data_IF_294317841939
#
_entry.id   IF_294317841939
#
_cell.length_a   1.000
_cell.length_b   1.000
_cell.length_c   1.000
_cell.angle_alpha   90.00
_cell.angle_beta   90.00
_cell.angle_gamma   90.00
#
_symmetry.space_group_name_H-M   'P 1'
#
loop_
_entity.id
_entity.type
_entity.pdbx_description
1 polymer ?
#
# COMPACT_ATOMS: atom_id res chain seq x y z
N UNK A 1 0.38 -39.00 13.47
CA UNK A 1 0.30 -37.84 14.31
C UNK A 1 -0.66 -36.51 14.05
N UNK A 2 -1.92 -37.19 14.30
CA UNK A 2 -3.29 -36.21 13.63
C UNK A 2 -4.62 -36.76 14.16
N UNK A 3 -4.44 -37.31 15.96
CA UNK A 3 -5.57 -37.92 16.24
C UNK A 3 -5.95 -37.11 17.81
N UNK A 4 -5.50 -36.14 17.54
CA UNK A 4 -6.30 -35.39 18.60
C UNK A 4 -7.21 -34.78 19.09
N UNK A 5 -8.65 -35.25 19.21
CA UNK A 5 -10.04 -34.76 18.97
C UNK A 5 -10.52 -33.57 19.95
N UNK A 6 -9.46 -32.90 20.92
CA UNK A 6 -9.52 -31.88 21.35
C UNK A 6 -10.79 -31.28 20.40
N UNK A 7 -11.59 -30.58 21.62
CA UNK A 7 -12.61 -29.65 20.90
C UNK A 7 -12.79 -28.54 22.49
N UNK A 8 -13.13 -27.61 22.04
CA UNK A 8 -13.19 -26.07 22.50
C UNK A 8 -14.26 -26.11 23.22
N UNK A 9 -14.16 -25.67 24.71
CA UNK A 9 -15.49 -25.74 25.59
C UNK A 9 -16.33 -24.76 25.20
N UNK A 10 -16.21 -24.07 24.11
CA UNK A 10 -16.94 -22.93 23.49
C UNK A 10 -18.52 -23.19 23.30
N UNK A 11 -19.27 -22.68 22.95
CA UNK A 11 -20.61 -22.16 22.04
C UNK A 11 -20.34 -22.91 20.61
N UNK A 12 -20.63 -23.98 20.23
CA UNK A 12 -20.27 -24.90 18.98
C UNK A 12 -19.72 -26.32 19.30
N UNK A 13 -18.45 -26.42 20.13
CA UNK A 13 -18.04 -28.07 20.09
C UNK A 13 -17.30 -27.97 18.92
N UNK A 14 -16.47 -26.99 18.05
CA UNK A 14 -15.43 -27.19 16.94
C UNK A 14 -14.39 -27.67 17.54
N UNK A 15 -13.35 -29.06 16.69
CA UNK A 15 -12.11 -29.04 16.86
C UNK A 15 -11.52 -27.93 16.54
N UNK A 16 -10.11 -28.27 17.82
CA UNK A 16 -9.42 -27.04 17.60
C UNK A 16 -8.86 -26.74 16.36
N UNK A 17 -8.42 -27.38 15.71
CA UNK A 17 -7.79 -28.06 14.08
C UNK A 17 -8.95 -27.25 13.04
N UNK A 18 -10.14 -26.96 13.43
CA UNK A 18 -11.20 -26.14 12.26
C UNK A 18 -10.85 -24.56 13.36
N UNK A 19 -10.53 -24.32 14.60
CA UNK A 19 -10.67 -22.57 14.71
C UNK A 19 -9.13 -22.29 14.33
N UNK A 20 -8.04 -23.10 14.56
CA UNK A 20 -7.00 -22.95 14.09
C UNK A 20 -6.79 -22.17 12.87
N UNK A 21 -7.75 -23.15 11.86
CA UNK A 21 -7.87 -22.98 9.91
C UNK A 21 -8.31 -21.75 9.87
N UNK A 22 -9.50 -21.47 10.63
CA UNK A 22 -10.46 -20.27 10.27
C UNK A 22 -9.49 -18.78 10.86
N UNK A 23 -8.60 -18.73 12.12
CA UNK A 23 -8.08 -18.19 12.27
C UNK A 23 -7.11 -17.94 11.06
N UNK A 24 -6.46 -18.98 10.88
CA UNK A 24 -5.01 -18.27 9.68
C UNK A 24 -5.28 -18.34 8.30
N UNK A 25 -6.83 -19.07 7.70
CA UNK A 25 -6.38 -18.64 6.59
C UNK A 25 -7.10 -17.62 5.88
N UNK A 26 -7.17 -16.44 7.01
CA UNK A 26 -7.64 -15.53 5.92
C UNK A 26 -6.13 -14.58 5.33
N UNK A 27 -5.26 -15.16 5.61
CA UNK A 27 -4.00 -13.95 5.23
C UNK A 27 -3.84 -13.63 3.88
N UNK A 28 -4.35 -14.65 3.01
CA UNK A 28 -4.18 -14.01 1.12
C UNK A 28 -5.54 -13.33 0.98
N UNK A 29 -6.54 -13.73 1.54
CA UNK A 29 -7.95 -13.37 1.31
C UNK A 29 -7.77 -11.80 1.87
N UNK A 30 -7.03 -11.29 3.24
CA UNK A 30 -7.00 -9.93 3.63
C UNK A 30 -5.98 -9.29 2.93
N UNK A 31 -5.25 -9.62 2.33
CA UNK A 31 -4.18 -9.23 1.67
C UNK A 31 -4.69 -8.86 0.29
N UNK A 32 -5.40 -9.78 -0.61
CA UNK A 32 -6.10 -9.28 -1.39
C UNK A 32 -7.08 -8.32 -1.75
N UNK A 33 -8.24 -8.37 -0.45
CA UNK A 33 -8.88 -7.70 -0.15
C UNK A 33 -8.30 -5.74 -0.04
N UNK A 34 -7.15 -5.64 0.47
CA UNK A 34 -6.30 -4.63 0.72
C UNK A 34 -5.90 -4.37 -0.80
N UNK A 35 -5.05 -4.89 -1.46
CA UNK A 35 -4.37 -4.56 -2.60
C UNK A 35 -5.84 -4.25 -3.88
N UNK A 36 -6.56 -4.63 -3.74
CA UNK A 36 -7.86 -4.57 -4.70
C UNK A 36 -8.65 -3.21 -3.96
N UNK A 37 -7.89 -2.09 -2.82
CA UNK A 37 -8.78 -1.28 -2.84
C UNK A 37 -8.41 0.12 -3.01
N UNK A 38 -6.56 -0.11 -3.11
CA UNK A 38 -5.89 1.32 -3.33
C UNK A 38 -5.00 0.32 -4.71
N UNK A 39 -5.51 -0.01 -6.08
CA UNK A 39 -4.77 -0.81 -7.03
C UNK A 39 -4.52 0.21 -7.96
N UNK A 40 -3.29 0.17 -8.56
CA UNK A 40 -2.59 0.79 -9.38
C UNK A 40 -3.09 0.18 -11.12
N UNK A 41 -4.08 -0.90 -10.83
CA UNK A 41 -4.30 -1.44 -12.17
C UNK A 41 -5.02 -0.86 -13.32
N UNK A 42 -4.79 -1.00 -14.18
CA UNK A 42 -5.41 -0.14 -15.61
C UNK A 42 -6.15 -1.50 -16.69
N UNK A 43 -7.07 -1.41 -17.51
CA UNK A 43 -7.94 -2.18 -18.25
C UNK A 43 -7.01 -2.08 -19.79
N UNK A 44 -6.41 -2.67 -19.78
CA UNK A 44 -5.17 -3.63 -21.09
C UNK A 44 -5.47 -4.74 -21.36
N UNK A 45 -5.34 -4.76 -22.59
CA UNK A 45 -5.14 -6.23 -23.62
C UNK A 45 -3.93 -6.97 -22.79
N UNK A 46 -2.66 -6.38 -22.35
CA UNK A 46 -1.67 -6.96 -22.41
C UNK A 46 -1.26 -7.73 -21.02
N UNK A 47 -1.56 -9.11 -21.01
CA UNK A 47 -1.49 -9.93 -20.02
C UNK A 47 0.06 -9.31 -19.18
N UNK A 48 1.83 -8.78 -19.69
CA UNK A 48 2.36 -8.65 -19.35
C UNK A 48 2.30 -7.70 -17.76
N UNK A 49 1.49 -6.74 -18.39
CA UNK A 49 0.74 -5.27 -17.80
C UNK A 49 0.39 -6.03 -16.34
N UNK A 50 -0.76 -6.50 -16.12
CA UNK A 50 -1.60 -6.95 -15.41
C UNK A 50 -0.38 -7.80 -14.28
N UNK A 51 0.53 -8.14 -14.22
CA UNK A 51 1.56 -8.73 -13.56
C UNK A 51 2.45 -7.99 -12.98
N UNK A 52 2.61 -6.60 -13.67
CA UNK A 52 3.39 -5.41 -13.44
C UNK A 52 2.42 -4.82 -12.59
N UNK A 53 1.33 -4.47 -12.75
CA UNK A 53 0.55 -3.72 -11.61
C UNK A 53 -0.06 -4.57 -9.92
N UNK A 54 0.18 -6.13 -10.52
CA UNK A 54 0.32 -6.62 -9.48
C UNK A 54 1.53 -6.73 -8.59
N UNK A 55 2.38 -6.67 -8.93
CA UNK A 55 3.65 -6.43 -8.52
C UNK A 55 4.05 -5.19 -7.72
N UNK A 56 3.13 -4.19 -8.09
CA UNK A 56 3.09 -3.16 -7.76
C UNK A 56 2.35 -2.83 -6.15
N UNK A 57 0.84 -3.36 -6.53
CA UNK A 57 0.24 -3.59 -5.88
C UNK A 57 0.24 -3.98 -4.31
N UNK A 58 0.86 -4.84 -3.90
CA UNK A 58 1.85 -6.05 -3.63
C UNK A 58 3.26 -5.56 -2.95
N UNK A 59 3.94 -5.01 -3.72
CA UNK A 59 5.42 -4.06 -3.31
C UNK A 59 4.75 -2.87 -2.41
N UNK A 60 3.78 -1.98 -2.77
CA UNK A 60 3.23 -0.94 -2.05
C UNK A 60 2.35 -1.11 -0.46
N UNK A 61 1.89 -2.50 -0.60
CA UNK A 61 1.66 -2.98 0.31
C UNK A 61 1.75 -2.99 1.25
N UNK A 62 3.47 -4.32 1.48
CA UNK A 62 4.25 -4.93 1.81
C UNK A 62 5.23 -3.42 2.44
N UNK A 63 5.64 -2.72 1.66
CA UNK A 63 6.44 -1.50 1.98
C UNK A 63 5.61 -0.85 3.26
N UNK A 64 3.93 -0.78 3.08
CA UNK A 64 3.27 0.02 3.78
C UNK A 64 3.57 -1.06 5.28
N UNK A 65 3.18 -2.30 5.42
CA UNK A 65 3.49 -2.95 6.79
C UNK A 65 4.38 -3.02 7.29
N UNK A 66 5.84 -2.87 6.85
CA UNK A 66 7.45 -2.83 7.00
C UNK A 66 6.83 -1.23 7.84
N UNK A 67 7.00 -0.15 7.01
CA UNK A 67 7.13 1.20 7.76
C UNK A 67 6.32 1.29 8.82
N UNK A 68 4.75 1.13 9.06
CA UNK A 68 4.02 0.88 10.46
C UNK A 68 4.44 0.16 11.40
N UNK A 69 5.25 -0.89 11.20
CA UNK A 69 5.91 -2.10 12.10
C UNK A 69 7.17 -1.11 12.47
N UNK A 70 7.65 -0.41 11.48
CA UNK A 70 9.48 0.38 12.04
C UNK A 70 8.89 1.88 13.13
N UNK A 71 7.78 2.17 12.43
CA UNK A 71 7.16 3.40 12.53
C UNK A 71 6.07 3.75 13.24
N UNK A 72 5.27 3.27 14.30
CA UNK A 72 4.20 2.78 15.16
C UNK A 72 3.55 4.31 15.54
N UNK A 73 3.95 5.07 15.67
CA UNK A 73 3.56 6.89 16.00
C UNK A 73 3.62 7.31 14.66
N UNK A 74 3.71 7.12 13.28
CA UNK A 74 3.42 7.75 12.56
C UNK A 74 2.24 7.52 12.32
N UNK A 75 1.32 8.75 11.70
CA UNK A 75 0.25 8.64 11.76
C UNK A 75 -0.91 8.23 13.15
N UNK A 76 -0.03 7.96 14.00
CA UNK A 76 -1.04 6.78 14.88
C UNK A 76 -2.70 6.89 15.12
N UNK A 77 -3.57 8.20 15.04
CA UNK A 77 -4.76 8.59 15.10
C UNK A 77 -5.03 8.59 13.93
N UNK A 78 -4.65 8.68 13.03
CA UNK A 78 -5.20 8.59 11.38
C UNK A 78 -6.12 6.89 11.28
N UNK A 79 -7.42 7.21 10.73
CA UNK A 79 -8.02 5.81 10.28
C UNK A 79 -7.61 5.38 9.03
N UNK A 80 -7.44 6.32 7.95
CA UNK A 80 -6.91 6.10 6.91
C UNK A 80 -5.24 6.21 6.51
N UNK A 81 -4.53 5.60 7.33
CA UNK A 81 -3.03 5.73 7.01
C UNK A 81 -2.33 5.08 5.97
N UNK A 82 -3.09 3.92 5.55
CA UNK A 82 -2.52 3.35 4.11
C UNK A 82 -2.59 4.21 3.22
N UNK A 83 -3.70 4.76 2.72
CA UNK A 83 -4.18 6.04 2.44
C UNK A 83 -3.29 6.84 2.07
N UNK A 84 -2.40 7.72 3.03
CA UNK A 84 -1.52 8.43 3.38
C UNK A 84 -0.16 7.88 2.66
N UNK A 85 -0.14 6.83 3.18
CA UNK A 85 1.14 6.13 2.74
C UNK A 85 1.31 5.77 1.19
N UNK A 86 0.42 5.63 1.11
CA UNK A 86 0.62 5.25 -0.84
C UNK A 86 0.84 6.91 -1.55
N UNK A 87 -0.17 7.68 -0.73
CA UNK A 87 -0.27 9.05 -1.73
C UNK A 87 1.82 9.59 -1.31
N UNK A 88 2.32 9.71 0.31
CA UNK A 88 3.41 10.09 0.24
C UNK A 88 4.45 9.14 -0.76
N UNK A 89 4.09 7.79 -0.84
CA UNK A 89 4.89 7.30 -1.62
C UNK A 89 4.69 7.67 -3.27
N UNK A 90 4.25 8.06 -3.63
CA UNK A 90 3.29 8.33 -4.90
C UNK A 90 4.02 9.73 -5.21
N UNK A 91 4.40 10.81 -4.06
CA UNK A 91 5.02 12.02 -4.45
C UNK A 91 6.58 11.99 -4.39
N UNK A 92 7.20 10.55 -3.48
CA UNK A 92 8.48 10.66 -3.15
C UNK A 92 8.78 9.90 -4.63
N UNK A 93 8.42 9.29 -5.15
CA UNK A 93 8.78 8.66 -6.34
C UNK A 93 8.72 9.47 -7.25
N UNK A 94 8.10 10.36 -7.74
CA UNK A 94 7.77 11.15 -8.77
C UNK A 94 8.14 12.71 -8.67
N UNK A 95 8.72 13.39 -7.26
CA UNK A 95 9.59 14.10 -7.13
C UNK A 95 10.70 14.50 -7.76
N UNK A 96 11.80 13.35 -8.02
CA UNK A 96 13.23 13.99 -8.77
C UNK A 96 13.26 13.51 -9.89
N UNK A 97 11.78 12.72 -10.29
CA UNK A 97 11.46 12.78 -12.17
C UNK A 97 10.70 14.15 -12.63
N UNK A 98 10.22 14.82 -11.68
CA UNK A 98 9.68 15.75 -11.97
C UNK A 98 10.98 17.10 -11.64
N UNK A 99 11.75 16.97 -10.60
CA UNK A 99 12.95 17.93 -11.12
C UNK A 99 13.82 18.38 -12.04
N UNK A 100 14.37 16.80 -12.40
CA UNK A 100 14.93 16.32 -13.54
C UNK A 100 14.17 16.78 -14.94
N UNK A 101 13.02 16.87 -15.13
CA UNK A 101 12.64 16.86 -16.37
C UNK A 101 12.60 18.67 -17.10
N UNK A 102 13.24 18.51 -18.49
CA UNK A 102 13.35 20.30 -18.75
C UNK A 102 12.63 20.57 -19.03
N UNK A 103 11.44 19.86 -19.53
CA UNK A 103 9.90 20.68 -20.54
C UNK A 103 8.90 20.39 -19.46
N UNK A 104 8.29 21.79 -19.22
CA UNK A 104 6.77 21.44 -18.86
C UNK A 104 5.82 20.70 -19.31
N UNK A 105 5.25 19.65 -18.37
CA UNK A 105 3.83 19.13 -18.27
C UNK A 105 2.80 19.92 -19.94
N UNK A 106 2.54 19.29 -20.27
CA UNK A 106 1.51 19.89 -20.87
C UNK A 106 0.06 20.25 -20.61
N UNK A 107 -0.33 19.50 -19.63
CA UNK A 107 -1.63 19.75 -18.63
C UNK A 107 -1.29 20.92 -17.88
N UNK A 108 -2.26 21.90 -17.66
CA UNK A 108 -1.57 23.22 -16.53
C UNK A 108 -1.50 22.85 -15.51
N UNK A 109 -2.69 21.90 -14.91
CA UNK A 109 -2.60 21.04 -13.37
C UNK A 109 -0.89 20.67 -13.45
N UNK A 110 -0.53 20.10 -13.79
CA UNK A 110 0.63 19.22 -13.72
C UNK A 110 2.04 20.37 -14.27
N UNK A 111 1.81 21.25 -14.80
CA UNK A 111 2.43 22.76 -14.96
C UNK A 111 2.88 23.02 -13.71
N UNK A 112 1.56 23.41 -12.85
CA UNK A 112 1.86 24.06 -11.76
C UNK A 112 2.15 23.32 -11.15
N UNK A 113 2.13 21.70 -11.02
CA UNK A 113 3.01 21.09 -9.92
C UNK A 113 4.13 21.31 -10.15
N UNK A 114 4.83 20.88 -11.22
CA UNK A 114 6.19 21.28 -11.42
C UNK A 114 6.67 22.13 -11.20
N UNK A 115 5.78 23.31 -11.24
CA UNK A 115 6.65 25.35 -11.23
C UNK A 115 7.02 25.50 -9.90
N UNK A 116 5.60 24.87 -8.76
CA UNK A 116 5.91 24.98 -7.57
C UNK A 116 6.85 24.24 -6.61
N UNK A 117 7.11 22.42 -6.94
CA UNK A 117 8.27 22.03 -6.56
C UNK A 117 9.57 22.79 -7.05
N UNK A 118 9.61 23.14 -7.64
CA UNK A 118 10.88 23.55 -8.26
C UNK A 118 11.05 25.18 -7.52
N UNK A 119 9.90 25.91 -7.12
CA UNK A 119 10.31 27.43 -6.21
C UNK A 119 10.37 26.82 -4.84
N UNK A 120 9.76 25.70 -4.48
CA UNK A 120 10.02 25.13 -3.05
C UNK A 120 11.53 24.35 -2.92
N UNK A 121 12.23 23.43 -3.84
CA UNK A 121 13.46 23.32 -3.42
C UNK A 121 14.66 24.79 -3.96
N UNK A 122 13.98 25.70 -4.30
CA UNK A 122 14.74 27.24 -4.28
C UNK A 122 14.75 28.03 -3.60
N UNK A 123 13.32 28.11 -2.07
CA UNK A 123 13.57 28.39 -1.14
C UNK A 123 14.91 28.02 -0.31
N UNK A 124 15.75 28.23 0.52
CA UNK A 124 16.58 27.72 1.43
C UNK A 124 15.52 27.67 2.47
N UNK A 125 15.57 26.39 3.38
CA UNK A 125 15.19 25.69 4.56
C UNK A 125 15.09 26.88 5.50
N UNK A 126 14.78 27.75 5.80
CA UNK A 126 14.76 28.50 7.01
C UNK A 126 14.31 27.54 8.35
N UNK A 127 15.75 27.08 8.76
CA UNK A 127 15.70 26.79 9.89
C UNK A 127 14.77 27.30 11.23
#
# INVERSE_FOLDING_TARGET
MHNDNQVCDGKGSKPDIILHYNITKGGVDNLDKMTSTYSCQRMTARWPSVIFYNIIDVSAYNAYVLWTEKHPTWNARRLHKRRLFVEELGKALVQPEMMRRKTLPRTAAAKSAVERLRKDAEQPSTS
#
